data_IF_750484563658
#
_entry.id   IF_750484563658
#
_cell.length_a   1.000
_cell.length_b   1.000
_cell.length_c   1.000
_cell.angle_alpha   90.00
_cell.angle_beta   90.00
_cell.angle_gamma   90.00
#
_symmetry.space_group_name_H-M   'P 1'
#
loop_
_entity.id
_entity.type
_entity.pdbx_description
1 polymer ?
#
# COMPACT_ATOMS: atom_id res chain seq x y z
N UNK A 1 -4.53 -22.68 1.88
CA UNK A 1 -4.02 -21.36 0.88
C UNK A 1 -2.81 -20.87 1.78
N UNK A 2 -1.08 -20.51 1.22
CA UNK A 2 -0.38 -20.61 1.71
C UNK A 2 -0.29 -18.92 0.99
N UNK A 3 0.01 -17.87 1.54
CA UNK A 3 -0.20 -16.70 0.95
C UNK A 3 1.00 -15.60 1.92
N UNK A 4 1.84 -16.81 2.90
CA UNK A 4 2.87 -16.32 2.86
C UNK A 4 4.13 -15.34 2.04
N UNK A 5 4.81 -13.96 2.31
CA UNK A 5 5.51 -13.87 1.52
C UNK A 5 5.13 -12.48 0.01
N UNK A 6 3.87 -12.87 -0.03
CA UNK A 6 3.19 -12.03 -0.92
C UNK A 6 2.65 -10.72 -0.43
N UNK A 7 3.07 -10.12 -1.00
CA UNK A 7 2.53 -8.18 -0.74
C UNK A 7 2.04 -7.41 -1.83
N UNK A 8 1.03 -6.92 -1.12
CA UNK A 8 0.09 -6.10 -2.29
C UNK A 8 1.57 -4.37 -1.75
N UNK A 9 1.51 -3.57 -3.05
CA UNK A 9 2.51 -2.24 -2.75
C UNK A 9 1.49 -1.29 -3.25
N UNK A 10 1.18 -0.17 -1.72
CA UNK A 10 0.92 1.17 -1.82
C UNK A 10 1.33 1.74 -3.27
N UNK A 11 0.19 1.96 -4.13
CA UNK A 11 0.31 2.39 -5.51
C UNK A 11 1.04 2.18 -6.81
N UNK A 12 0.87 0.87 -6.92
CA UNK A 12 1.61 0.31 -7.84
C UNK A 12 0.12 -1.01 -7.40
N UNK A 13 -0.66 -1.38 -9.03
CA UNK A 13 -1.42 -2.30 -9.11
C UNK A 13 -0.77 -3.88 -9.15
N UNK A 14 -1.38 -5.15 -8.79
CA UNK A 14 -0.80 -5.84 -8.82
C UNK A 14 -0.19 -6.81 -7.44
N UNK A 15 0.34 -7.77 -7.35
CA UNK A 15 0.92 -8.44 -6.03
C UNK A 15 2.15 -8.82 -5.84
N UNK A 16 3.24 -9.05 -5.68
CA UNK A 16 4.32 -8.99 -5.55
C UNK A 16 4.67 -10.32 -4.27
N UNK A 17 6.09 -10.90 -4.45
CA UNK A 17 6.44 -11.56 -3.75
C UNK A 17 7.98 -11.18 -2.97
N UNK A 18 7.94 -10.68 -1.55
CA UNK A 18 9.23 -10.54 -1.22
C UNK A 18 10.33 -11.09 -1.22
N UNK A 19 11.42 -10.91 -2.03
CA UNK A 19 12.24 -11.96 -2.18
C UNK A 19 13.66 -11.32 -1.34
N UNK A 20 13.84 -10.42 -1.02
CA UNK A 20 14.91 -9.61 0.09
C UNK A 20 14.36 -7.95 0.58
N UNK A 21 15.30 -7.48 1.21
CA UNK A 21 15.97 -6.19 1.97
C UNK A 21 17.11 -5.99 1.66
N UNK A 22 17.18 -4.42 0.98
CA UNK A 22 18.86 -3.88 1.39
C UNK A 22 18.67 -2.61 1.77
N UNK A 23 19.63 -1.99 1.66
CA UNK A 23 19.36 -0.43 2.52
C UNK A 23 18.55 0.83 1.96
N UNK A 24 18.21 0.84 0.38
CA UNK A 24 17.69 0.90 -0.08
C UNK A 24 16.06 0.67 -0.38
N UNK A 25 15.78 -0.43 -0.10
CA UNK A 25 14.32 -0.90 0.02
C UNK A 25 14.17 -2.25 -0.27
N UNK A 26 12.79 -2.70 -0.44
CA UNK A 26 12.70 -3.92 -1.03
C UNK A 26 12.73 -4.63 -1.76
N UNK A 27 13.41 -5.80 -2.39
CA UNK A 27 13.31 -6.45 -3.26
C UNK A 27 12.29 -7.48 -3.78
N UNK A 28 11.30 -7.10 -4.55
CA UNK A 28 9.54 -7.66 -4.85
C UNK A 28 9.98 -8.16 -6.21
N UNK A 29 9.44 -9.48 -6.72
CA UNK A 29 9.30 -9.98 -7.80
C UNK A 29 7.74 -10.03 -8.23
N UNK A 30 7.40 -9.01 -9.09
CA UNK A 30 5.92 -9.43 -9.90
C UNK A 30 5.26 -10.80 -9.69
N UNK A 31 4.17 -10.87 -9.55
CA UNK A 31 3.57 -11.99 -9.30
C UNK A 31 2.87 -12.13 -10.54
N UNK A 32 3.29 -11.41 -11.88
CA UNK A 32 2.65 -11.33 -13.47
C UNK A 32 3.41 -12.44 -13.85
N UNK A 33 3.09 -12.80 -15.25
CA UNK A 33 3.22 -13.87 -16.10
C UNK A 33 4.79 -12.90 -16.70
N UNK A 34 5.16 -11.76 -16.02
CA UNK A 34 7.02 -11.40 -16.82
C UNK A 34 7.61 -11.76 -15.39
N UNK A 35 7.18 -11.94 -14.41
CA UNK A 35 7.98 -12.09 -12.86
C UNK A 35 9.09 -11.31 -12.71
N UNK A 36 8.50 -9.20 -13.10
CA UNK A 36 10.11 -8.82 -13.09
C UNK A 36 10.13 -8.46 -11.45
N UNK A 37 11.15 -7.88 -11.37
CA UNK A 37 11.96 -7.29 -10.07
C UNK A 37 11.84 -6.13 -9.97
N UNK A 38 11.13 -5.67 -8.90
CA UNK A 38 11.13 -4.60 -8.85
C UNK A 38 11.71 -3.90 -7.47
N UNK A 39 12.28 -2.96 -7.12
CA UNK A 39 12.77 -2.29 -5.67
C UNK A 39 12.11 -1.53 -5.28
N UNK A 40 10.74 -1.60 -4.35
CA UNK A 40 10.49 -0.55 -3.28
C UNK A 40 10.62 0.01 -2.17
N UNK A 41 10.76 1.17 -2.63
CA UNK A 41 11.45 2.23 -1.66
C UNK A 41 11.25 2.23 0.20
N UNK A 42 11.81 2.06 0.52
CA UNK A 42 11.09 1.87 2.22
C UNK A 42 10.32 3.05 3.15
N UNK A 43 11.52 4.23 2.28
CA UNK A 43 10.67 5.55 2.90
C UNK A 43 9.39 5.97 2.25
N UNK A 44 8.92 5.52 1.30
CA UNK A 44 7.89 6.43 0.33
C UNK A 44 7.00 5.03 0.32
N UNK A 45 6.88 3.78 0.06
CA UNK A 45 6.27 2.77 -0.15
C UNK A 45 5.67 1.46 1.41
N UNK A 46 4.35 1.69 1.31
CA UNK A 46 3.95 0.85 1.77
C UNK A 46 3.73 -0.90 1.67
N UNK A 47 3.69 -1.39 2.36
CA UNK A 47 3.65 -2.89 1.98
C UNK A 47 2.83 -3.67 2.83
N UNK A 48 1.97 -4.44 2.31
CA UNK A 48 0.60 -4.50 3.02
C UNK A 48 1.03 -6.17 2.59
N UNK A 49 1.08 -7.09 3.78
CA UNK A 49 1.26 -8.89 3.68
C UNK A 49 -0.11 -9.32 3.65
N UNK A 50 -0.67 -9.75 2.47
CA UNK A 50 -1.64 -10.44 2.09
C UNK A 50 -2.74 -11.52 3.30
N UNK A 51 -1.66 -12.14 4.03
CA UNK A 51 -1.92 -12.93 5.08
C UNK A 51 -2.66 -12.11 6.28
N UNK A 52 -1.65 -10.66 6.54
CA UNK A 52 -1.76 -9.45 7.65
C UNK A 52 -3.31 -8.57 7.09
N UNK A 53 -3.73 -8.77 5.72
CA UNK A 53 -4.90 -7.93 5.70
C UNK A 53 -6.05 -8.19 6.08
N UNK A 54 -6.79 -7.78 6.72
CA UNK A 54 -8.35 -8.03 7.26
C UNK A 54 -9.49 -7.08 6.29
N UNK A 55 -10.74 -7.60 6.38
CA UNK A 55 -11.90 -6.93 5.84
C UNK A 55 -12.81 -6.30 6.74
N UNK A 56 -13.35 -5.05 7.08
CA UNK A 56 -13.75 -4.88 8.40
C UNK A 56 -15.14 -5.70 8.42
N UNK A 57 -15.68 -6.26 9.23
CA UNK A 57 -16.68 -7.05 9.93
C UNK A 57 -17.62 -5.86 10.54
N UNK A 58 -18.93 -6.38 10.77
CA UNK A 58 -19.95 -5.64 11.53
C UNK A 58 -19.16 -5.85 13.01
N UNK A 59 -19.14 -7.30 13.21
CA UNK A 59 -18.61 -7.72 14.37
C UNK A 59 -17.45 -7.80 14.51
N UNK A 60 -17.09 -8.63 13.82
CA UNK A 60 -15.01 -9.35 13.89
C UNK A 60 -14.94 -8.87 12.25
N UNK A 61 -13.36 -8.98 13.07
CA UNK A 61 -12.90 -8.90 11.78
C UNK A 61 -12.39 -9.88 10.90
N UNK A 62 -12.47 -9.60 9.55
CA UNK A 62 -12.70 -11.21 8.34
C UNK A 62 -10.99 -11.37 8.16
N UNK A 63 -10.57 -12.06 8.13
CA UNK A 63 -9.27 -12.58 7.26
C UNK A 63 -9.00 -12.67 5.86
N UNK A 64 -8.26 -11.86 5.13
CA UNK A 64 -8.67 -11.92 3.35
C UNK A 64 -8.08 -13.42 2.90
N UNK A 65 -7.75 -14.23 3.75
CA UNK A 65 -7.17 -15.77 3.38
C UNK A 65 -8.74 -16.65 3.34
N UNK A 66 -9.69 -16.13 4.55
CA UNK A 66 -11.00 -16.66 4.52
C UNK A 66 -11.46 -16.44 3.53
N UNK A 67 -11.91 -15.15 2.92
CA UNK A 67 -12.45 -14.71 1.88
C UNK A 67 -12.27 -15.15 0.46
N UNK A 68 -11.29 -15.23 0.55
CA UNK A 68 -10.25 -15.99 -0.72
C UNK A 68 -10.52 -17.57 -0.78
N UNK A 69 -10.23 -18.05 0.32
CA UNK A 69 -10.65 -19.81 0.37
C UNK A 69 -12.93 -19.65 0.00
N UNK A 70 -13.40 -18.32 0.61
CA UNK A 70 -14.63 -18.66 0.15
C UNK A 70 -14.86 -18.22 -1.34
N UNK A 71 -14.03 -17.46 -2.57
CA UNK A 71 -14.18 -17.51 -3.78
C UNK A 71 -13.49 -18.41 -4.10
N UNK A 72 -12.63 -19.35 -3.88
CA UNK A 72 -12.02 -20.50 -4.19
C UNK A 72 -13.16 -21.43 -4.25
N UNK A 73 -13.78 -21.79 -3.47
CA UNK A 73 -14.52 -22.53 -3.38
C UNK A 73 -16.24 -22.53 -4.47
N UNK A 74 -15.80 -21.11 -4.62
CA UNK A 74 -17.20 -20.80 -5.63
C UNK A 74 -16.86 -20.88 -6.90
N UNK A 75 -15.29 -20.59 -7.24
CA UNK A 75 -14.72 -20.77 -8.68
C UNK A 75 -15.32 -20.04 -9.19
N UNK A 76 -16.19 -19.12 -8.95
CA UNK A 76 -16.61 -17.95 -9.75
C UNK A 76 -16.28 -16.76 -9.92
N UNK A 77 -15.54 -15.46 -10.61
CA UNK A 77 -15.34 -14.64 -10.42
C UNK A 77 -15.75 -13.75 -11.40
N UNK A 78 -16.17 -12.43 -10.46
CA UNK A 78 -16.96 -11.26 -11.50
C UNK A 78 -15.33 -10.30 -12.15
N UNK A 79 -15.77 -9.59 -13.27
CA UNK A 79 -15.04 -8.71 -13.72
C UNK A 79 -14.57 -7.64 -12.73
N UNK A 80 -13.72 -7.31 -12.49
CA UNK A 80 -13.06 -5.96 -11.50
C UNK A 80 -13.34 -4.91 -12.50
N UNK A 81 -14.15 -4.92 -13.05
CA UNK A 81 -14.55 -3.35 -14.13
C UNK A 81 -16.19 -3.72 -14.01
N UNK A 82 -16.69 -4.56 -13.37
CA UNK A 82 -18.03 -4.94 -13.28
C UNK A 82 -18.82 -3.05 -11.93
N UNK A 83 -20.04 -3.52 -12.19
CA UNK A 83 -20.62 -2.56 -11.67
C UNK A 83 -20.74 -2.16 -10.16
N UNK A 84 -20.35 -1.88 -9.30
CA UNK A 84 -19.92 -1.77 -7.76
C UNK A 84 -21.15 -2.75 -7.15
N UNK A 85 -23.01 -2.70 -7.89
CA UNK A 85 -23.39 -3.30 -7.24
C UNK A 85 -23.28 -4.74 -7.73
N UNK A 86 -22.69 -5.08 -8.92
CA UNK A 86 -22.58 -6.77 -8.86
C UNK A 86 -21.41 -6.82 -8.07
N UNK A 87 -20.53 -6.29 -7.58
CA UNK A 87 -19.25 -6.56 -7.16
C UNK A 87 -19.61 -6.31 -5.29
N UNK A 88 -20.65 -5.53 -5.22
CA UNK A 88 -21.13 -5.73 -3.69
C UNK A 88 -22.01 -6.89 -3.21
N UNK A 89 -22.91 -7.28 -4.39
CA UNK A 89 -23.64 -8.56 -4.45
C UNK A 89 -22.88 -9.60 -4.07
N UNK A 90 -21.75 -9.65 -5.09
CA UNK A 90 -20.71 -11.27 -4.73
C UNK A 90 -20.10 -11.00 -3.49
N UNK A 91 -19.59 -10.03 -3.26
CA UNK A 91 -18.84 -9.65 -2.15
C UNK A 91 -19.14 -9.93 -0.74
N UNK A 92 -20.79 -9.96 -0.81
CA UNK A 92 -21.85 -10.29 0.49
C UNK A 92 -21.93 -11.61 0.50
N UNK A 93 -21.46 -12.15 -0.66
CA UNK A 93 -21.93 -13.74 -0.63
C UNK A 93 -20.22 -14.22 -0.37
N UNK A 94 -19.60 -13.84 -0.72
CA UNK A 94 -17.87 -14.73 0.22
C UNK A 94 -17.34 -13.86 1.09
N UNK A 95 -17.83 -13.02 1.74
CA UNK A 95 -17.61 -11.77 2.66
C UNK A 95 -19.03 -11.62 3.71
N UNK A 96 -19.99 -13.07 3.98
CA UNK A 96 -21.24 -12.72 4.82
C UNK A 96 -20.63 -12.04 6.32
N UNK A 97 -21.23 -10.60 6.44
CA UNK A 97 -20.95 -10.04 8.01
C UNK A 97 -19.79 -8.58 7.60
N UNK A 98 -19.50 -8.15 6.43
CA UNK A 98 -18.73 -7.57 5.74
C UNK A 98 -18.99 -6.14 6.43
N UNK A 99 -18.43 -5.17 6.59
CA UNK A 99 -19.10 -3.47 7.15
C UNK A 99 -19.04 -3.03 5.66
N UNK A 100 -20.11 -2.54 5.18
CA UNK A 100 -20.17 -2.00 4.32
C UNK A 100 -20.25 -1.01 3.69
N UNK A 101 -19.88 -0.07 4.95
CA UNK A 101 -19.98 1.01 5.00
C UNK A 101 -17.48 1.52 5.26
N UNK A 102 -17.51 0.83 5.50
CA UNK A 102 -15.95 0.72 5.46
C UNK A 102 -15.21 -0.22 4.97
N UNK A 103 -16.22 -0.67 3.83
CA UNK A 103 -15.75 -1.59 2.62
C UNK A 103 -16.14 -1.03 1.79
N UNK A 104 -14.93 -0.24 1.21
CA UNK A 104 -15.48 0.72 -0.43
C UNK A 104 -15.11 -0.10 -1.37
N UNK A 105 -16.33 -0.06 -2.52
CA UNK A 105 -16.14 -0.52 -3.86
C UNK A 105 -14.54 -0.99 -4.74
N UNK A 106 -13.61 0.10 -4.47
CA UNK A 106 -12.23 0.13 -4.26
C UNK A 106 -11.27 -0.97 -3.83
N UNK A 107 -11.88 -1.68 -2.64
CA UNK A 107 -11.14 -2.38 -2.37
C UNK A 107 -11.63 -3.96 -2.73
N UNK A 108 -13.14 -3.96 -2.74
CA UNK A 108 -13.55 -4.80 -3.53
C UNK A 108 -13.15 -5.21 -4.68
N UNK A 109 -13.23 -4.47 -5.54
CA UNK A 109 -12.32 -4.77 -6.81
C UNK A 109 -10.69 -5.00 -6.59
N UNK A 110 -9.99 -4.09 -5.78
CA UNK A 110 -8.53 -4.66 -5.43
C UNK A 110 -8.65 -6.19 -4.87
N UNK A 111 -9.12 -6.44 -4.08
CA UNK A 111 -9.58 -7.80 -3.08
C UNK A 111 -9.49 -8.76 -4.14
N UNK A 112 -10.84 -8.42 -5.07
CA UNK A 112 -11.28 -9.46 -6.74
C UNK A 112 -10.09 -9.47 -7.89
N UNK A 113 -9.34 -8.37 -7.82
CA UNK A 113 -8.17 -8.15 -8.43
C UNK A 113 -6.73 -9.46 -8.11
N UNK A 114 -6.77 -9.14 -6.68
CA UNK A 114 -5.88 -9.83 -6.15
C UNK A 114 -6.15 -11.45 -6.52
N UNK A 115 -7.13 -11.58 -6.37
CA UNK A 115 -7.66 -13.26 -6.03
C UNK A 115 -7.64 -13.68 -7.77
N UNK A 116 -7.94 -13.04 -9.13
CA UNK A 116 -7.21 -13.19 -10.12
C UNK A 116 -6.17 -13.35 -10.47
N UNK A 117 -4.94 -12.75 -9.62
CA UNK A 117 -4.00 -12.91 -10.02
C UNK A 117 -3.20 -14.26 -9.64
N UNK A 118 -3.58 -14.74 -8.26
CA UNK A 118 -3.62 -15.52 -7.44
C UNK A 118 -3.90 -16.65 -8.07
N UNK A 119 -5.22 -16.58 -8.03
CA UNK A 119 -6.10 -18.33 -9.25
C UNK A 119 -5.18 -18.80 -10.04
N UNK A 120 -4.42 -17.92 -11.09
CA UNK A 120 -3.90 -18.56 -12.16
C UNK A 120 -2.04 -18.65 -12.07
N UNK A 121 -1.76 -18.86 -10.19
CA UNK A 121 -0.53 -19.17 -10.05
C UNK A 121 -0.55 -20.36 -9.29
N UNK A 122 0.38 -21.35 -9.75
CA UNK A 122 0.53 -22.77 -9.15
C UNK A 122 1.01 -22.92 -7.74
N UNK A 123 1.03 -21.78 -6.38
CA UNK A 123 0.58 -21.19 -5.79
C UNK A 123 -0.46 -21.74 -4.84
N UNK A 124 -1.56 -22.08 -6.03
CA UNK A 124 -2.71 -21.97 -5.66
C UNK A 124 -3.70 -23.51 -4.92
N UNK A 125 -2.09 -24.75 -5.50
CA UNK A 125 -2.49 -26.16 -5.41
C UNK A 125 -1.23 -26.72 -4.33
N UNK A 126 0.08 -26.11 -3.84
CA UNK A 126 0.79 -26.92 -3.16
C UNK A 126 1.39 -26.59 -1.60
N UNK A 127 0.63 -27.57 -0.43
CA UNK A 127 0.92 -27.96 0.32
C UNK A 127 2.23 -27.76 0.70
N UNK A 128 3.08 -26.78 0.96
CA UNK A 128 4.62 -26.59 1.56
C UNK A 128 5.47 -28.11 0.52
N UNK A 129 7.20 -27.49 0.84
CA UNK A 129 7.88 -26.84 2.13
C UNK A 129 8.76 -25.92 1.97
N UNK A 130 8.98 -25.26 3.00
CA UNK A 130 10.11 -24.83 3.75
C UNK A 130 11.49 -25.00 2.61
N UNK A 131 11.74 -23.61 2.08
CA UNK A 131 13.28 -23.22 1.42
C UNK A 131 13.70 -22.24 2.46
N UNK A 132 14.63 -22.60 3.81
CA UNK A 132 15.50 -22.02 3.92
C UNK A 132 16.39 -21.48 3.05
N UNK A 133 16.65 -19.86 3.26
CA UNK A 133 17.44 -18.74 2.27
C UNK A 133 17.58 -18.25 3.39
N UNK A 134 18.54 -18.02 4.49
CA UNK A 134 19.36 -17.34 5.81
C UNK A 134 18.13 -16.72 6.52
N UNK A 135 18.41 -16.73 7.73
CA UNK A 135 18.13 -15.91 8.57
C UNK A 135 19.32 -15.20 9.06
N UNK A 136 19.65 -14.37 9.06
CA UNK A 136 20.96 -13.50 9.70
C UNK A 136 20.62 -12.75 10.91
N UNK A 137 20.52 -13.22 11.74
CA UNK A 137 20.12 -12.88 12.90
C UNK A 137 21.81 -12.00 13.38
N UNK A 138 21.74 -10.73 13.22
CA UNK A 138 23.08 -9.99 14.01
C UNK A 138 21.63 -9.27 15.35
N UNK A 139 21.94 -9.54 16.37
CA UNK A 139 21.99 -9.19 17.49
C UNK A 139 23.32 -8.35 17.77
N UNK A 140 22.96 -7.24 18.13
CA UNK A 140 23.72 -6.15 19.15
C UNK A 140 22.70 -5.09 19.48
N UNK A 141 22.15 -5.58 20.63
CA UNK A 141 22.85 -4.69 21.63
C UNK A 141 22.68 -3.55 22.10
N UNK A 142 20.98 -3.63 23.13
CA UNK A 142 20.84 -2.34 23.94
C UNK A 142 22.63 -1.74 25.16
N UNK A 143 23.07 -1.02 25.09
CA UNK A 143 23.21 0.11 25.93
C UNK A 143 23.81 0.98 25.95
N UNK A 144 24.02 2.62 25.84
CA UNK A 144 24.55 3.51 27.01
C UNK A 144 23.52 4.46 27.52
N UNK A 145 22.57 4.24 28.46
CA UNK A 145 21.75 5.69 29.05
C UNK A 145 22.87 7.11 29.33
N UNK A 146 22.35 7.98 29.57
CA UNK A 146 22.56 8.81 30.39
C UNK A 146 24.02 9.87 30.56
N UNK A 147 23.82 11.01 30.75
CA UNK A 147 24.44 12.07 31.30
C UNK A 147 25.62 13.58 30.56
N UNK A 148 24.55 14.01 30.40
CA UNK A 148 24.50 15.83 31.13
C UNK A 148 26.44 16.23 31.46
N UNK A 149 26.06 17.30 30.80
CA UNK A 149 26.61 18.64 31.44
C UNK A 149 26.73 19.90 30.17
N UNK A 150 25.90 20.90 30.19
CA UNK A 150 25.92 22.11 29.95
C UNK A 150 27.20 22.84 29.87
N UNK A 151 27.23 23.71 28.92
CA UNK A 151 27.52 25.17 29.71
C UNK A 151 26.84 26.26 28.57
N UNK A 152 26.65 27.12 29.05
CA UNK A 152 25.99 28.79 29.14
C UNK A 152 26.98 29.86 28.77
N UNK A 153 27.06 30.52 27.79
CA UNK A 153 27.71 32.19 27.92
C UNK A 153 27.26 32.48 26.43
N UNK A 154 25.90 33.58 26.84
CA UNK A 154 26.02 34.93 26.56
C UNK A 154 27.33 35.79 25.62
N UNK A 155 26.21 36.30 25.09
CA UNK A 155 26.82 37.87 25.07
C UNK A 155 26.85 38.65 23.82
N UNK A 156 25.66 39.34 23.15
CA UNK A 156 25.47 40.54 22.70
C UNK A 156 26.70 41.06 20.91
N UNK A 157 26.27 41.46 20.16
CA UNK A 157 25.48 42.60 19.88
C UNK A 157 25.07 43.19 18.98
N UNK A 158 24.07 44.06 18.93
CA UNK A 158 23.02 44.58 17.30
C UNK A 158 24.00 45.21 16.32
N UNK A 159 23.47 45.03 14.93
CA UNK A 159 23.38 46.31 14.73
C UNK A 159 22.30 45.92 12.98
N UNK A 160 21.46 46.78 12.99
CA UNK A 160 20.33 46.80 11.47
C UNK A 160 20.15 45.82 10.44
N UNK A 161 19.36 45.61 10.06
CA UNK A 161 17.55 46.17 10.06
C UNK A 161 17.66 46.11 8.42
N UNK A 162 16.44 46.10 8.10
CA UNK A 162 16.14 45.72 6.66
C UNK A 162 14.41 45.54 6.84
N UNK A 163 13.38 46.03 6.92
CA UNK A 163 11.65 46.14 6.85
C UNK A 163 11.45 45.31 5.29
N UNK A 164 10.45 44.53 6.36
CA UNK A 164 8.79 44.33 5.23
C UNK A 164 8.75 44.07 4.06
N UNK A 165 8.18 42.53 3.78
CA UNK A 165 7.24 42.93 3.04
C UNK A 165 6.60 41.06 2.80
N UNK A 166 6.02 40.23 3.42
CA UNK A 166 4.16 40.14 3.29
C UNK A 166 3.72 39.56 2.04
N UNK A 167 3.74 38.66 1.54
CA UNK A 167 2.16 38.17 1.17
C UNK A 167 1.57 38.36 -0.42
N UNK A 168 0.83 37.30 -0.61
CA UNK A 168 0.05 36.99 -1.74
C UNK A 168 0.78 36.00 -2.21
N UNK A 169 0.48 34.62 -2.74
CA UNK A 169 -0.66 34.34 -3.16
C UNK A 169 -1.27 34.38 -5.06
N UNK A 170 -1.24 33.12 -5.79
CA UNK A 170 -2.08 32.64 -6.39
C UNK A 170 -2.13 33.54 -8.27
N UNK A 171 -1.95 32.56 -9.14
CA UNK A 171 -2.77 32.94 -10.41
C UNK A 171 -3.89 32.74 -11.01
N UNK A 172 -4.92 33.10 -11.35
CA UNK A 172 -5.51 32.84 -12.55
C UNK A 172 -7.23 33.40 -13.15
N UNK A 173 -7.45 33.69 -13.88
CA UNK A 173 -8.81 34.22 -14.48
C UNK A 173 -8.77 35.72 -14.60
N UNK A 174 -9.39 36.72 -15.91
CA UNK A 174 -9.91 35.78 -16.74
C UNK A 174 -10.32 36.30 -18.10
N UNK A 175 -10.74 36.20 -18.91
CA UNK A 175 -11.02 36.31 -20.61
C UNK A 175 -11.56 37.85 -20.37
N UNK A 176 -11.58 38.72 -21.64
CA UNK A 176 -12.30 39.70 -22.43
C UNK A 176 -12.15 40.39 -23.41
N UNK A 177 -12.10 40.04 -24.66
CA UNK A 177 -12.89 40.84 -25.75
C UNK A 177 -12.18 42.12 -26.44
N UNK A 178 -12.09 42.17 -27.62
CA UNK A 178 -11.70 42.94 -28.59
C UNK A 178 -10.61 43.82 -28.93
N UNK A 179 -10.35 43.40 -29.97
CA UNK A 179 -9.78 44.48 -30.79
C UNK A 179 -9.71 44.43 -32.62
N UNK A 180 -11.09 44.32 -33.04
CA UNK A 180 -11.16 44.66 -34.92
C UNK A 180 -10.45 45.77 -35.34
N UNK A 181 -9.41 45.82 -36.28
CA UNK A 181 -8.59 47.31 -36.79
C UNK A 181 -7.65 46.40 -37.66
N UNK A 182 -7.82 46.21 -38.80
CA UNK A 182 -7.94 47.66 -39.92
C UNK A 182 -7.02 48.01 -40.48
N UNK A 183 -6.50 47.62 -41.19
CA UNK A 183 -5.89 48.01 -42.42
C UNK A 183 -5.29 47.00 -43.69
#
# INVERSE_FOLDING_TARGET
>A
MNLRGIVAVSGRPGLFKLVGQNKVGYILEGLDAQKLKVVANITNTKLASLEDITVYGEDEEIKLVDVFMKISAKGTTPDTKADTSTLRTYFNEVAPGHDEDKVYASDMKKIIGWYNIIKDLPLFTEDTPDTQGTPAEVKLSEEKAAADKKQKATGSKASAGAKATTKTSAPAKKASMTSKKGV
#
